data_IF_620599172426
#
_entry.id   IF_620599172426
#
_cell.length_a   1.000
_cell.length_b   1.000
_cell.length_c   1.000
_cell.angle_alpha   90.00
_cell.angle_beta   90.00
_cell.angle_gamma   90.00
#
_symmetry.space_group_name_H-M   'P 1'
#
loop_
_entity.id
_entity.type
_entity.pdbx_description
1 polymer ?
#
# COMPACT_ATOMS: atom_id res chain seq x y z
N UNK A 1 22.43 -0.18 25.70
CA UNK A 1 22.50 -1.65 25.01
C UNK A 1 22.67 -2.07 23.39
N UNK A 2 23.31 -2.48 22.99
CA UNK A 2 22.96 -2.81 21.63
C UNK A 2 22.27 -3.25 20.85
N UNK A 3 21.45 -2.81 19.97
CA UNK A 3 20.72 -3.38 19.27
C UNK A 3 20.87 -4.66 18.57
N UNK A 4 20.06 -5.76 18.83
CA UNK A 4 19.89 -6.95 18.43
C UNK A 4 20.29 -7.47 16.75
N UNK A 5 21.11 -8.76 16.24
CA UNK A 5 21.61 -8.67 15.14
C UNK A 5 20.35 -8.69 14.32
N UNK A 6 18.67 -8.86 14.63
CA UNK A 6 17.50 -9.15 13.85
C UNK A 6 16.85 -7.28 13.73
N UNK A 7 17.22 -6.58 14.78
CA UNK A 7 17.08 -5.06 14.95
C UNK A 7 17.13 -4.26 13.93
N UNK A 8 18.99 -4.51 13.61
CA UNK A 8 20.12 -4.11 12.92
C UNK A 8 19.63 -4.02 11.51
N UNK A 9 19.24 -5.41 10.85
CA UNK A 9 18.39 -5.96 9.81
C UNK A 9 17.61 -5.53 9.33
N UNK A 10 16.78 -5.01 10.39
CA UNK A 10 15.45 -4.00 9.89
C UNK A 10 15.31 -2.75 9.52
N UNK A 11 16.69 -2.13 10.58
CA UNK A 11 16.91 -0.92 10.26
C UNK A 11 17.48 -0.17 8.74
N UNK A 12 19.02 -1.42 8.60
CA UNK A 12 19.20 -1.00 7.13
C UNK A 12 18.34 -1.36 6.17
N UNK A 13 17.76 -2.68 5.83
CA UNK A 13 17.06 -3.07 4.63
C UNK A 13 15.90 -1.50 4.74
N UNK A 14 15.25 -0.70 6.28
CA UNK A 14 14.36 0.02 5.79
C UNK A 14 14.86 0.88 4.99
N UNK A 15 16.16 1.87 5.44
CA UNK A 15 17.08 2.50 5.07
C UNK A 15 17.32 2.49 3.50
N UNK A 16 17.63 0.98 2.76
CA UNK A 16 18.00 0.77 1.57
C UNK A 16 16.62 0.71 0.53
N UNK A 17 15.07 0.27 1.35
CA UNK A 17 14.09 0.34 0.89
C UNK A 17 13.74 1.17 0.29
N UNK A 18 13.91 2.53 0.96
CA UNK A 18 13.51 3.95 0.79
C UNK A 18 14.03 5.07 0.48
N UNK A 19 15.90 4.85 0.44
CA UNK A 19 16.45 6.11 -0.10
C UNK A 19 16.46 5.96 -1.97
N UNK A 20 16.28 7.05 -2.49
CA UNK A 20 15.85 6.98 -3.92
C UNK A 20 17.58 7.29 -4.48
N UNK A 21 18.06 6.11 -4.92
CA UNK A 21 19.56 6.15 -5.82
C UNK A 21 20.36 5.44 -5.05
N UNK A 22 21.22 4.34 -5.35
CA UNK A 22 22.30 3.53 -5.26
C UNK A 22 22.32 2.30 -3.83
N UNK A 23 21.38 1.80 -4.68
CA UNK A 23 22.05 0.11 -3.70
C UNK A 23 20.96 -0.96 -3.65
N UNK A 24 19.75 -0.68 -4.85
CA UNK A 24 18.16 -1.30 -4.53
C UNK A 24 18.55 -2.53 -5.65
N UNK A 25 19.59 -2.48 -6.16
CA UNK A 25 19.65 -3.33 -7.83
C UNK A 25 20.50 -4.57 -7.11
N UNK A 26 20.57 -4.71 -5.72
CA UNK A 26 21.02 -5.85 -5.26
C UNK A 26 20.39 -6.47 -4.09
N UNK A 27 18.81 -5.64 -4.04
CA UNK A 27 17.95 -6.30 -2.96
C UNK A 27 17.16 -7.65 -4.24
N UNK A 28 17.21 -8.77 -3.76
CA UNK A 28 16.73 -9.59 -5.00
C UNK A 28 15.00 -9.69 -4.88
N UNK A 29 14.67 -8.37 -4.34
CA UNK A 29 12.88 -8.58 -4.40
C UNK A 29 12.15 -8.52 -6.01
N UNK A 30 10.87 -9.39 -5.98
CA UNK A 30 10.40 -9.21 -7.24
C UNK A 30 9.63 -7.90 -7.85
N UNK A 31 9.57 -7.13 -6.63
CA UNK A 31 8.31 -6.02 -7.09
C UNK A 31 8.82 -4.50 -6.74
N UNK A 32 8.38 -3.41 -7.03
CA UNK A 32 8.80 -2.10 -6.47
C UNK A 32 7.26 -1.56 -5.98
N UNK A 33 7.29 -1.65 -4.66
CA UNK A 33 6.15 -1.21 -3.94
C UNK A 33 6.03 0.64 -3.83
N UNK A 34 4.43 0.32 -4.56
CA UNK A 34 3.97 2.40 -4.35
C UNK A 34 2.85 2.02 -3.25
N UNK A 35 3.33 3.21 -2.32
CA UNK A 35 2.35 3.16 -1.05
C UNK A 35 1.73 5.15 -1.74
N UNK A 36 0.18 4.61 -1.91
CA UNK A 36 -0.55 5.26 -2.60
C UNK A 36 -1.22 6.16 -1.56
N UNK A 37 -0.66 7.69 -1.11
CA UNK A 37 -0.96 8.20 -0.45
C UNK A 37 -1.22 10.04 -0.66
N UNK A 38 -1.90 9.79 -2.33
CA UNK A 38 -2.36 11.25 -2.94
C UNK A 38 -3.41 11.47 -3.24
N UNK A 39 -4.42 11.32 -2.13
CA UNK A 39 -5.62 11.24 -1.86
C UNK A 39 -6.21 12.51 -0.59
N UNK A 40 -7.03 12.92 -1.76
CA UNK A 40 -7.88 14.73 -1.37
C UNK A 40 -8.25 14.49 -0.16
N UNK A 41 -8.62 13.30 0.72
CA UNK A 41 -9.13 13.11 2.11
C UNK A 41 -10.66 14.00 2.03
N UNK A 42 -11.64 13.84 0.80
CA UNK A 42 -12.85 14.71 0.59
C UNK A 42 -13.95 13.99 2.39
N UNK A 43 -14.04 12.49 2.24
CA UNK A 43 -14.50 12.52 3.13
C UNK A 43 -14.23 13.03 4.59
N UNK A 44 -12.90 13.17 4.78
CA UNK A 44 -12.11 13.72 6.04
C UNK A 44 -11.72 15.39 6.22
N UNK A 45 -12.90 15.80 5.45
CA UNK A 45 -12.76 17.24 5.57
C UNK A 45 -11.76 18.08 4.80
N UNK A 46 -11.15 17.23 4.24
CA UNK A 46 -9.89 17.20 2.80
C UNK A 46 -8.29 17.66 3.90
N UNK A 47 -8.45 16.98 5.27
CA UNK A 47 -7.34 16.36 5.85
C UNK A 47 -6.35 15.18 4.87
N UNK A 48 -5.14 15.21 4.95
CA UNK A 48 -3.96 14.63 4.32
C UNK A 48 -3.99 13.31 5.01
N UNK A 49 -4.98 12.51 5.61
CA UNK A 49 -5.24 11.16 5.51
C UNK A 49 -3.74 10.65 6.13
N UNK A 50 -3.16 10.31 5.27
CA UNK A 50 -1.80 9.30 5.72
C UNK A 50 -0.72 9.88 6.82
N UNK A 51 -1.33 11.52 7.09
CA UNK A 51 -0.65 12.24 8.08
C UNK A 51 -1.58 11.46 9.49
N UNK A 52 -2.87 11.45 9.73
CA UNK A 52 -3.38 10.95 10.99
C UNK A 52 -2.48 10.13 11.57
N UNK A 53 -2.60 10.31 12.46
CA UNK A 53 -2.29 9.61 13.83
C UNK A 53 -2.84 8.09 14.63
N UNK A 54 -2.16 7.07 14.20
CA UNK A 54 -2.45 5.99 15.16
C UNK A 54 -1.37 5.77 16.39
N UNK A 55 -1.86 5.64 17.69
CA UNK A 55 -0.59 5.32 18.62
C UNK A 55 0.28 6.59 18.26
N UNK A 56 0.16 7.69 18.21
CA UNK A 56 0.84 8.96 18.12
C UNK A 56 2.49 8.68 16.78
N UNK A 57 1.98 8.25 16.14
CA UNK A 57 2.44 8.13 14.94
C UNK A 57 1.82 7.96 13.11
N UNK A 58 2.00 8.87 12.34
CA UNK A 58 1.54 8.84 10.97
C UNK A 58 1.08 7.37 10.81
N UNK A 59 -0.19 7.30 10.23
CA UNK A 59 -0.79 5.58 9.59
C UNK A 59 0.10 5.38 8.65
N UNK A 60 0.77 6.61 7.47
CA UNK A 60 1.81 5.91 6.37
C UNK A 60 3.23 5.41 7.00
N UNK A 61 3.36 5.91 8.02
CA UNK A 61 4.88 5.19 9.02
C UNK A 61 4.60 4.18 9.36
N UNK A 62 3.42 3.24 9.91
CA UNK A 62 2.78 2.42 9.97
C UNK A 62 3.03 1.78 9.06
N UNK A 63 2.55 1.95 7.94
CA UNK A 63 2.43 1.18 6.57
C UNK A 63 4.36 0.50 6.11
N UNK A 64 4.31 1.93 6.29
CA UNK A 64 6.13 1.68 5.43
C UNK A 64 6.95 0.69 6.76
N UNK A 65 7.12 1.25 8.09
CA UNK A 65 7.61 -0.06 8.98
C UNK A 65 7.27 -1.58 8.69
N UNK A 66 6.03 -1.69 8.14
CA UNK A 66 5.59 -3.03 7.97
C UNK A 66 6.08 -3.26 6.52
N UNK A 67 5.48 -2.53 5.68
CA UNK A 67 6.65 -3.30 4.35
C UNK A 67 7.84 -3.57 3.96
N UNK A 68 8.60 -2.62 5.04
CA UNK A 68 10.20 -2.73 5.51
C UNK A 68 10.57 -4.57 5.88
N UNK A 69 9.57 -5.10 6.14
CA UNK A 69 9.60 -6.35 6.55
C UNK A 69 9.20 -7.48 5.56
N UNK A 70 9.07 -6.77 4.35
CA UNK A 70 8.67 -7.83 3.30
C UNK A 70 9.80 -8.24 2.24
N UNK A 71 10.22 -9.11 1.96
CA UNK A 71 11.77 -9.09 1.55
C UNK A 71 11.43 -9.12 -0.54
N UNK A 72 10.28 -9.82 -0.93
CA UNK A 72 9.58 -9.64 -2.44
C UNK A 72 9.96 -8.37 -2.30
N UNK A 73 9.38 -7.46 -1.75
CA UNK A 73 9.79 -5.73 -2.09
C UNK A 73 11.42 -5.09 -2.16
N UNK A 74 11.90 -4.53 -3.10
CA UNK A 74 12.98 -4.30 -3.90
C UNK A 74 13.59 -2.64 -3.34
N UNK A 75 12.02 -2.38 -3.59
CA UNK A 75 12.25 -0.71 -3.57
C UNK A 75 10.72 0.14 -2.89
N UNK A 76 10.34 0.75 -2.84
CA UNK A 76 8.91 1.40 -2.02
C UNK A 76 8.97 2.70 -2.32
N UNK A 77 8.18 3.27 -2.69
CA UNK A 77 8.12 4.69 -3.45
C UNK A 77 6.49 4.92 -2.73
N UNK A 78 6.25 6.30 -2.20
CA UNK A 78 4.96 6.73 -2.05
C UNK A 78 4.74 7.68 -2.74
N UNK A 79 4.03 6.89 -3.61
CA UNK A 79 2.72 7.85 -4.47
C UNK A 79 1.77 9.17 -3.77
N UNK A 80 2.31 10.10 -4.16
CA UNK A 80 1.66 11.56 -3.62
C UNK A 80 1.20 12.40 -4.66
N UNK A 81 0.29 13.38 -4.50
CA UNK A 81 -0.60 14.36 -5.41
C UNK A 81 -0.25 16.01 -4.74
N UNK A 82 -0.54 16.68 -5.71
CA UNK A 82 -0.17 18.49 -5.08
C UNK A 82 -1.78 18.35 -4.74
N UNK A 83 -2.37 17.68 -4.11
CA UNK A 83 -3.46 17.57 -2.96
C UNK A 83 -2.97 16.91 -1.29
N UNK A 84 -1.70 16.68 -1.55
CA UNK A 84 -1.33 16.12 -0.09
C UNK A 84 0.36 16.79 -0.34
N UNK A 85 0.51 18.13 -0.17
CA UNK A 85 2.27 18.72 -0.14
C UNK A 85 2.72 18.67 1.22
N UNK A 86 1.77 18.31 2.34
CA UNK A 86 2.46 18.00 3.81
C UNK A 86 2.88 16.78 4.09
N UNK A 87 2.21 15.89 3.70
CA UNK A 87 2.69 14.28 3.33
C UNK A 87 3.50 14.33 2.27
N UNK A 88 3.84 14.81 1.45
CA UNK A 88 4.92 14.71 0.36
C UNK A 88 6.39 15.57 1.23
N UNK A 89 5.86 16.72 1.79
CA UNK A 89 7.09 17.29 2.52
C UNK A 89 7.80 16.11 3.70
N UNK A 90 7.04 15.64 4.56
CA UNK A 90 7.06 14.35 6.06
C UNK A 90 8.14 13.43 5.36
N UNK A 91 7.02 12.84 4.12
CA UNK A 91 7.88 11.70 3.62
C UNK A 91 9.67 12.19 2.97
N UNK A 92 9.74 12.90 2.39
CA UNK A 92 11.25 13.46 1.76
C UNK A 92 12.43 13.81 2.96
N UNK A 93 11.40 14.68 4.02
CA UNK A 93 12.30 14.54 5.20
C UNK A 93 12.73 13.68 5.60
N UNK A 94 11.98 12.65 5.99
CA UNK A 94 12.27 11.28 6.24
C UNK A 94 13.43 10.63 5.30
N UNK A 95 13.71 11.22 4.22
CA UNK A 95 14.21 10.16 3.46
C UNK A 95 13.81 9.33 2.54
N UNK A 96 12.51 9.01 2.28
CA UNK A 96 11.71 8.60 1.65
C UNK A 96 11.20 8.80 0.74
N UNK A 97 11.35 7.98 -0.70
CA UNK A 97 11.17 8.91 -2.19
C UNK A 97 9.74 8.59 -2.21
N UNK A 98 9.51 9.87 -3.07
CA UNK A 98 8.35 10.29 -3.46
C UNK A 98 8.26 10.49 -4.57
N UNK A 99 7.04 10.02 -5.29
CA UNK A 99 6.29 10.11 -6.86
C UNK A 99 5.31 11.25 -6.61
N UNK A 100 5.24 12.17 -7.19
CA UNK A 100 4.42 13.53 -7.08
C UNK A 100 3.82 13.17 -8.40
N UNK A 101 2.36 12.32 -8.61
CA UNK A 101 1.42 12.28 -9.55
C UNK A 101 0.32 13.69 -10.00
N UNK A 102 -0.16 13.02 -10.71
CA UNK A 102 -1.24 14.45 -11.04
C UNK A 102 -2.49 14.97 -10.13
N UNK A 103 -2.79 13.77 -9.71
CA UNK A 103 -4.00 13.64 -8.81
C UNK A 103 -5.29 13.85 -9.62
N UNK A 104 -5.08 13.01 -10.43
CA UNK A 104 -6.53 12.65 -11.64
C UNK A 104 -7.61 11.67 -11.15
N UNK A 105 -6.88 10.70 -10.07
CA UNK A 105 -7.95 9.13 -10.00
C UNK A 105 -7.01 8.43 -9.41
N UNK A 106 -7.29 7.81 -8.70
CA UNK A 106 -6.04 6.70 -8.01
C UNK A 106 -5.90 5.85 -8.92
N UNK A 107 -6.58 5.34 -10.03
CA UNK A 107 -5.40 4.37 -11.24
C UNK A 107 -5.28 5.62 -12.20
N UNK A 108 -5.43 6.61 -12.34
CA UNK A 108 -4.47 7.38 -13.30
C UNK A 108 -2.87 7.70 -12.88
N UNK A 109 -3.46 8.53 -11.31
CA UNK A 109 -1.82 8.14 -10.33
C UNK A 109 -0.94 7.45 -10.50
N UNK A 110 -1.48 5.96 -10.57
CA UNK A 110 -1.04 4.36 -10.06
C UNK A 110 -0.15 4.25 -12.02
N UNK A 111 -0.73 4.53 -12.78
CA UNK A 111 -0.44 4.19 -13.82
C UNK A 111 0.83 5.47 -14.14
N UNK A 112 0.39 6.45 -14.42
CA UNK A 112 1.73 7.45 -14.06
C UNK A 112 2.84 7.30 -13.61
N UNK A 113 2.91 6.92 -11.96
CA UNK A 113 3.73 6.08 -11.72
C UNK A 113 4.42 5.48 -12.30
N UNK A 114 3.81 4.15 -12.74
CA UNK A 114 4.51 3.13 -13.22
C UNK A 114 5.21 3.12 -14.73
N UNK A 115 4.44 4.07 -15.23
CA UNK A 115 5.19 4.40 -16.56
C UNK A 115 6.23 5.20 -16.83
N UNK A 116 6.55 6.16 -15.66
CA UNK A 116 7.45 6.94 -15.26
C UNK A 116 8.72 5.28 -14.63
N UNK A 117 8.86 4.66 -14.46
CA UNK A 117 8.92 3.41 -13.82
C UNK A 117 10.06 2.68 -15.30
N UNK A 118 8.95 2.82 -16.07
CA UNK A 118 9.16 1.44 -16.94
C UNK A 118 8.48 0.25 -16.72
N UNK A 119 8.78 -0.64 -17.23
CA UNK A 119 8.06 -2.00 -17.07
C UNK A 119 8.30 -2.81 -16.35
N UNK A 120 7.52 -3.74 -15.18
CA UNK A 120 8.41 -4.02 -14.03
C UNK A 120 6.91 -4.69 -13.66
N UNK A 121 6.97 -5.82 -12.40
CA UNK A 121 6.52 -5.96 -11.57
C UNK A 121 6.27 -4.77 -10.39
N UNK A 122 5.12 -4.43 -10.12
CA UNK A 122 4.52 -3.92 -8.91
C UNK A 122 3.74 -4.20 -7.79
N UNK A 123 3.70 -3.67 -7.02
CA UNK A 123 2.56 -3.42 -5.84
C UNK A 123 2.05 -2.64 -5.09
N UNK A 124 0.93 -2.23 -5.47
CA UNK A 124 0.28 -0.91 -4.82
C UNK A 124 -0.14 -1.22 -3.84
N UNK A 125 0.04 -0.34 -2.44
CA UNK A 125 -0.40 0.08 -1.02
C UNK A 125 -1.58 1.13 -0.87
N UNK A 126 -2.18 1.14 -0.19
CA UNK A 126 -2.75 2.38 0.11
C UNK A 126 -2.53 2.68 1.35
N UNK A 127 -1.92 4.02 1.95
CA UNK A 127 -1.69 4.43 2.83
C UNK A 127 -2.59 4.34 4.36
N UNK A 128 -3.67 4.40 3.97
CA UNK A 128 -4.84 4.11 4.93
C UNK A 128 -5.07 2.66 5.27
N UNK A 129 -4.39 1.63 5.47
CA UNK A 129 -4.90 0.22 5.56
C UNK A 129 -3.46 0.31 6.65
N UNK A 130 -3.70 1.05 7.76
CA UNK A 130 -2.07 0.65 8.03
C UNK A 130 -2.07 -0.56 9.12
N UNK A 131 -2.37 -1.65 9.31
CA UNK A 131 -2.41 -2.54 10.16
C UNK A 131 -1.61 -3.90 8.53
N UNK A 132 -1.28 -3.41 7.79
CA UNK A 132 -0.95 -4.73 6.39
C UNK A 132 -0.48 -5.92 6.81
N UNK A 133 -0.42 -6.95 6.92
CA UNK A 133 0.00 -8.17 7.37
C UNK A 133 1.25 -8.12 6.75
N UNK A 134 2.26 -8.00 6.65
CA UNK A 134 3.80 -8.43 6.36
C UNK A 134 4.02 -9.70 5.04
N UNK A 135 3.47 -10.78 6.14
CA UNK A 135 3.65 -12.35 6.04
C UNK A 135 2.83 -12.42 4.74
N UNK A 136 1.43 -12.25 4.68
CA UNK A 136 0.46 -12.53 3.83
C UNK A 136 0.71 -11.50 2.22
N UNK A 137 1.45 -10.52 2.75
CA UNK A 137 1.82 -9.62 1.40
C UNK A 137 2.76 -10.26 0.47
N UNK A 138 4.13 -11.01 1.53
CA UNK A 138 5.11 -11.68 0.59
C UNK A 138 4.18 -12.81 0.12
N UNK A 139 3.54 -13.75 1.25
CA UNK A 139 2.87 -14.83 0.29
C UNK A 139 2.61 -14.62 -1.31
N UNK A 140 1.48 -13.26 -1.06
CA UNK A 140 0.61 -12.45 -2.62
C UNK A 140 2.13 -12.16 -3.52
N UNK A 141 2.99 -11.89 -2.93
CA UNK A 141 3.86 -10.94 -4.01
C UNK A 141 4.61 -12.46 -4.46
N UNK A 142 5.04 -13.42 -4.17
CA UNK A 142 5.36 -14.58 -4.37
C UNK A 142 4.46 -15.27 -5.19
N UNK A 143 3.08 -15.95 -4.98
CA UNK A 143 2.63 -16.00 -5.66
C UNK A 143 2.02 -15.11 -6.55
N UNK A 144 2.12 -13.94 -7.12
CA UNK A 144 2.35 -13.10 -8.37
C UNK A 144 3.44 -13.23 -9.11
N UNK A 145 4.70 -13.33 -8.44
CA UNK A 145 5.91 -13.92 -9.24
C UNK A 145 5.84 -15.00 -9.65
N UNK A 146 5.75 -16.15 -9.46
CA UNK A 146 5.92 -16.94 -9.58
C UNK A 146 5.08 -18.61 -9.41
N UNK A 147 4.07 -18.05 -8.09
CA UNK A 147 2.82 -19.29 -8.14
C UNK A 147 1.41 -19.24 -8.86
N UNK A 148 0.62 -19.44 -8.66
CA UNK A 148 -1.13 -19.75 -9.64
C UNK A 148 -1.43 -18.02 -9.95
N UNK A 149 -0.95 -16.92 -9.57
CA UNK A 149 -1.49 -16.06 -9.67
C UNK A 149 0.01 -15.38 -11.09
N UNK A 150 1.15 -16.06 -11.19
CA UNK A 150 2.04 -15.72 -12.73
C UNK A 150 1.11 -15.48 -13.86
N UNK A 151 1.19 -14.08 -14.87
CA UNK A 151 0.99 -13.63 -15.67
C UNK A 151 -0.43 -12.98 -15.74
N UNK A 152 -1.49 -12.95 -14.54
CA UNK A 152 -2.15 -11.53 -13.97
C UNK A 152 -1.65 -10.42 -14.13
N UNK A 153 -2.08 -9.50 -14.98
CA UNK A 153 -1.50 -7.95 -15.66
C UNK A 153 -1.59 -7.15 -13.95
N UNK A 154 -2.86 -8.05 -13.72
CA UNK A 154 -3.68 -7.13 -12.44
C UNK A 154 -4.27 -7.78 -11.58
N UNK A 155 -4.08 -7.99 -10.63
CA UNK A 155 -4.45 -8.63 -8.94
C UNK A 155 -5.39 -7.78 -8.16
N UNK A 156 -6.42 -7.39 -7.71
CA UNK A 156 -6.89 -6.45 -6.93
C UNK A 156 -7.05 -7.32 -5.89
N UNK A 157 -6.89 -7.52 -4.94
CA UNK A 157 -6.47 -8.19 -3.48
C UNK A 157 -7.96 -7.33 -2.72
N UNK A 158 -9.00 -8.79 -2.61
CA UNK A 158 -10.32 -8.13 -1.87
C UNK A 158 -10.12 -8.52 -0.48
N UNK A 159 -11.02 -8.51 0.15
CA UNK A 159 -11.61 -9.08 1.91
C UNK A 159 -13.14 -9.52 1.71
N UNK A 160 -13.84 -10.47 2.62
CA UNK A 160 -14.78 -10.10 2.93
C UNK A 160 -15.60 -8.94 3.48
N UNK A 161 -16.45 -8.47 3.60
CA UNK A 161 -16.90 -7.39 4.30
C UNK A 161 -17.03 -7.95 5.50
N UNK A 162 -17.96 -8.84 5.99
CA UNK A 162 -17.74 -9.18 6.98
C UNK A 162 -16.28 -9.27 8.25
N UNK A 163 -15.47 -9.27 7.54
CA UNK A 163 -14.27 -9.00 8.41
C UNK A 163 -13.97 -7.42 9.16
N UNK A 164 -14.36 -6.88 7.80
CA UNK A 164 -14.56 -5.02 8.49
C UNK A 164 -15.55 -4.91 9.11
N UNK A 165 -17.10 -5.69 9.01
CA UNK A 165 -17.79 -5.66 10.52
C UNK A 165 -17.42 -5.83 11.46
N UNK A 166 -16.90 -7.04 11.50
CA UNK A 166 -16.59 -8.01 12.95
C UNK A 166 -15.50 -7.50 13.75
N UNK A 167 -14.68 -6.38 12.58
CA UNK A 167 -13.95 -5.17 13.79
C UNK A 167 -14.41 -3.79 14.14
N UNK A 168 -15.25 -3.96 13.74
CA UNK A 168 -16.03 -2.62 14.04
C UNK A 168 -16.05 -1.42 13.06
N UNK A 169 -15.16 -1.51 12.09
CA UNK A 169 -15.41 -1.05 11.03
C UNK A 169 -16.40 -0.68 9.72
N UNK A 170 -16.53 1.12 9.47
CA UNK A 170 -17.41 0.86 7.56
C UNK A 170 -16.86 -0.10 6.99
N UNK A 171 -17.54 -0.85 6.05
CA UNK A 171 -17.24 -1.84 4.94
C UNK A 171 -16.80 -0.87 3.86
N UNK A 172 -16.18 -0.65 3.19
CA UNK A 172 -15.31 0.00 1.87
C UNK A 172 -15.53 -0.65 0.79
N UNK A 173 -17.03 -0.67 0.79
CA UNK A 173 -17.72 -1.24 -1.07
C UNK A 173 -17.68 -0.34 -2.09
N UNK A 174 -16.84 -0.60 -2.96
CA UNK A 174 -16.57 0.46 -4.33
C UNK A 174 -18.31 0.04 -4.71
N UNK A 175 -18.69 1.17 -5.48
CA UNK A 175 -19.87 1.58 -5.94
C UNK A 175 -19.73 0.60 -7.09
N UNK A 176 -20.00 -0.83 -7.67
CA UNK A 176 -20.17 -1.04 -9.17
C UNK A 176 -19.19 -2.34 -9.48
N UNK A 177 -18.28 -2.43 -8.80
CA UNK A 177 -17.11 -3.20 -9.73
C UNK A 177 -16.86 -4.32 -8.99
N UNK A 178 -17.21 -4.72 -7.25
CA UNK A 178 -16.69 -5.91 -6.72
C UNK A 178 -18.00 -6.41 -5.86
N UNK A 179 -17.97 -7.43 -5.67
CA UNK A 179 -19.13 -8.19 -5.59
C UNK A 179 -19.90 -7.59 -4.34
N UNK A 180 -20.90 -7.51 -3.85
CA UNK A 180 -21.80 -6.74 -2.77
C UNK A 180 -21.27 -7.30 -1.34
N UNK A 181 -20.30 -8.27 -1.20
CA UNK A 181 -20.19 -8.85 0.31
C UNK A 181 -18.60 -8.80 -0.12
N UNK A 182 -17.92 -8.09 -0.60
CA UNK A 182 -16.35 -7.87 -1.01
C UNK A 182 -15.77 -6.32 -0.83
N UNK A 183 -14.68 -6.21 0.23
CA UNK A 183 -14.12 -4.87 0.08
C UNK A 183 -12.82 -5.05 -0.92
N UNK A 184 -12.30 -3.99 -0.69
CA UNK A 184 -10.96 -3.75 -1.49
C UNK A 184 -9.98 -3.67 0.04
N UNK A 185 -8.83 -4.44 0.18
CA UNK A 185 -7.75 -4.98 0.89
C UNK A 185 -6.85 -3.56 0.73
N UNK A 186 -6.82 -2.46 -0.42
CA UNK A 186 -6.22 -1.58 -0.33
C UNK A 186 -4.59 -2.28 -1.02
N UNK A 187 -4.79 -3.47 -1.44
CA UNK A 187 -3.29 -4.21 -2.34
C UNK A 187 -4.01 -4.18 -4.05
N UNK A 188 -2.92 -4.08 -4.47
CA UNK A 188 -3.32 -4.41 -6.15
C UNK A 188 -1.33 -4.80 -6.16
N UNK A 189 -1.53 -6.07 -6.92
CA UNK A 189 -0.32 -6.78 -7.90
C UNK A 189 -0.43 -6.61 -9.52
N UNK A 190 0.91 -5.86 -9.70
CA UNK A 190 0.79 -5.37 -11.10
C UNK A 190 2.06 -6.05 -12.29
N UNK A 191 2.06 -6.68 -12.58
CA UNK A 191 2.64 -6.36 -14.37
C UNK A 191 2.52 -5.38 -14.97
N UNK A 192 3.48 -4.80 -15.03
CA UNK A 192 3.38 -3.19 -16.35
C UNK A 192 4.33 -3.72 -17.13
N UNK A 193 3.69 -3.05 -18.60
CA UNK A 193 5.10 -3.09 -19.67
C UNK A 193 4.43 -1.54 -20.14
N UNK A 194 5.20 -1.12 -19.72
CA UNK A 194 5.60 0.54 -20.49
C UNK A 194 4.96 0.94 -22.13
N UNK A 195 4.25 1.38 -22.09
CA UNK A 195 2.81 2.01 -22.87
C UNK A 195 1.64 1.58 -22.98
N UNK A 196 1.26 0.52 -22.26
CA UNK A 196 0.46 -0.23 -21.90
C UNK A 196 -0.98 0.54 -21.45
N UNK A 197 -1.77 1.26 -22.34
CA UNK A 197 -2.52 2.16 -21.53
C UNK A 197 -3.70 1.51 -20.52
N UNK A 198 -4.10 2.48 -19.90
CA UNK A 198 -4.53 2.53 -18.69
C UNK A 198 -5.95 1.62 -18.63
N UNK A 199 -6.52 1.82 -19.76
CA UNK A 199 -7.79 1.20 -20.21
C UNK A 199 -7.86 -0.68 -20.53
N UNK A 200 -6.53 -0.93 -20.85
CA UNK A 200 -5.89 -2.33 -21.46
C UNK A 200 -5.91 -2.91 -19.98
N UNK A 201 -5.26 -2.16 -18.81
CA UNK A 201 -4.86 -2.33 -17.73
C UNK A 201 -5.96 -2.86 -17.30
N UNK A 202 -6.89 -2.21 -16.72
CA UNK A 202 -8.09 -2.01 -16.33
C UNK A 202 -8.69 -3.35 -16.71
N UNK A 203 -8.91 -3.78 -18.13
CA UNK A 203 -9.75 -4.85 -18.56
C UNK A 203 -9.07 -6.01 -18.53
N UNK A 204 -8.31 -6.34 -17.94
CA UNK A 204 -7.84 -7.76 -17.53
C UNK A 204 -7.74 -8.31 -15.90
N UNK A 205 -8.59 -7.23 -15.16
CA UNK A 205 -8.45 -7.64 -13.70
C UNK A 205 -8.69 -8.87 -13.03
N UNK A 206 -8.09 -9.44 -12.26
CA UNK A 206 -8.29 -10.17 -11.76
C UNK A 206 -8.61 -10.02 -10.20
N UNK A 207 -9.50 -10.39 -10.02
CA UNK A 207 -10.32 -10.23 -8.51
C UNK A 207 -9.76 -11.34 -7.44
N UNK A 208 -8.99 -11.48 -6.78
CA UNK A 208 -8.28 -12.36 -5.41
C UNK A 208 -9.07 -12.13 -4.45
N UNK A 209 -9.68 -13.19 -3.47
CA UNK A 209 -10.81 -12.47 -2.15
C UNK A 209 -9.18 -13.70 -1.05
N UNK A 210 -9.10 -12.66 -0.04
CA UNK A 210 -8.43 -13.55 1.10
C UNK A 210 -9.26 -13.34 2.45
N UNK A 211 -8.40 -14.30 3.50
CA UNK A 211 -8.95 -14.34 4.81
C UNK A 211 -8.50 -13.50 5.70
N UNK A 212 -8.19 -11.71 5.79
CA UNK A 212 -7.21 -11.54 6.68
C UNK A 212 -7.56 -10.21 7.07
N UNK A 213 -8.10 -10.33 8.42
CA UNK A 213 -8.08 -9.48 9.06
C UNK A 213 -7.56 -7.79 8.78
N UNK A 214 -6.49 -7.82 9.17
CA UNK A 214 -5.65 -6.36 9.04
C UNK A 214 -5.93 -5.53 7.64
N UNK A 215 -6.03 -6.23 6.46
CA UNK A 215 -6.65 -5.79 5.53
C UNK A 215 -7.89 -5.50 5.00
N UNK A 216 -8.65 -5.64 6.19
CA UNK A 216 -10.11 -5.07 6.33
C UNK A 216 -10.35 -3.91 7.01
N UNK A 217 -8.94 -3.14 7.27
CA UNK A 217 -9.14 -2.40 8.65
C UNK A 217 -8.28 -1.05 7.61
N UNK A 218 -9.64 -0.42 6.58
CA UNK A 218 -9.41 0.66 5.95
C UNK A 218 -9.69 2.14 6.80
N UNK A 219 -9.06 3.45 6.76
CA UNK A 219 -9.08 3.91 7.85
C UNK A 219 -10.01 5.43 6.39
N UNK A 220 -11.22 5.49 6.83
CA UNK A 220 -11.78 6.34 5.90
C UNK A 220 -12.66 7.23 6.14
N UNK A 221 -13.42 7.23 7.51
CA UNK A 221 -13.76 8.54 8.00
C UNK A 221 -13.27 8.94 9.77
N UNK A 222 -13.31 9.72 9.96
CA UNK A 222 -13.14 9.33 11.41
C UNK A 222 -13.09 8.70 12.36
N UNK A 223 -14.56 7.72 12.31
CA UNK A 223 -14.76 6.83 13.09
C UNK A 223 -14.12 5.47 12.67
N UNK A 224 -13.93 5.40 11.48
CA UNK A 224 -12.99 4.36 11.47
C UNK A 224 -11.35 4.48 11.60
N UNK A 225 -11.16 6.00 12.04
CA UNK A 225 -9.74 5.52 12.55
C UNK A 225 -9.87 5.98 14.15
N UNK A 226 -10.92 6.15 14.89
CA UNK A 226 -11.16 5.67 15.78
C UNK A 226 -11.72 3.99 16.49
N UNK A 227 -12.15 3.55 15.40
CA UNK A 227 -11.93 1.88 15.38
C UNK A 227 -10.39 1.22 15.44
N UNK A 228 -9.67 1.98 14.57
CA UNK A 228 -8.18 1.56 14.04
C UNK A 228 -7.62 1.77 15.32
N UNK A 229 -7.66 3.19 16.01
CA UNK A 229 -6.93 3.53 17.39
C UNK A 229 -7.17 2.24 18.25
N UNK A 230 -8.18 1.94 18.50
CA UNK A 230 -8.59 0.69 19.50
C UNK A 230 -8.20 -0.80 19.07
N UNK A 231 -7.47 -1.10 17.49
CA UNK A 231 -7.15 -2.06 16.96
C UNK A 231 -6.11 -2.48 17.03
N UNK A 232 -5.24 -0.54 17.66
CA UNK A 232 -3.87 -1.32 17.17
C UNK A 232 -3.02 -1.85 17.88
N UNK A 233 -3.58 -2.15 19.53
CA UNK A 233 -2.98 -3.02 20.18
C UNK A 233 -3.25 -4.47 20.02
N UNK A 234 -4.32 -4.98 19.03
CA UNK A 234 -4.77 -6.07 18.39
C UNK A 234 -3.92 -6.56 17.12
N UNK A 235 -3.04 -5.62 16.68
CA UNK A 235 -2.26 -5.34 15.18
C UNK A 235 -0.89 -5.49 15.80
N UNK A 236 -0.95 -5.35 17.17
CA UNK A 236 0.55 -4.75 17.34
C UNK A 236 0.78 -3.40 17.20
N UNK A 237 0.57 -3.02 16.86
CA UNK A 237 1.11 -1.17 16.88
C UNK A 237 1.85 -0.88 18.57
#
# INVERSE_FOLDING_TARGET
MQPSSSTRWKEKRAKALYRGGVGCDGMGGTHVGLVMAGGRGTRMGGVEKALLEIDGRPMVEHVLERLALVRSLRRVICVTSPYTPTTTSHLRRRGIEVFVASGKGHYDDLHEAMESMGSGSYAAFSADVPFINPAKVEELLVRHHEGDLKGMRMVVVTVPVRLAVSLGMRPSAPHGMIGKDLQHSGIKLIHHEAGTPLDLLLSGMYVLTVEEESFAVNVNTPEDLEAARRLARRFAL
#
